data_IF_113609502458
#
_entry.id   IF_113609502458
#
_cell.length_a   1.000
_cell.length_b   1.000
_cell.length_c   1.000
_cell.angle_alpha   90.00
_cell.angle_beta   90.00
_cell.angle_gamma   90.00
#
_symmetry.space_group_name_H-M   'P 1'
#
loop_
_entity.id
_entity.type
_entity.pdbx_description
1 polymer ?
#
# COMPACT_ATOMS: atom_id res chain seq x y z
N UNK A 1 -22.75 17.61 41.83
CA UNK A 1 -21.72 17.64 40.40
C UNK A 1 -21.70 16.79 39.79
N UNK A 2 -22.62 16.21 38.52
CA UNK A 2 -22.37 14.67 37.79
C UNK A 2 -20.75 14.83 37.01
N UNK A 3 -20.11 14.16 37.32
CA UNK A 3 -18.92 13.33 36.68
C UNK A 3 -19.29 13.46 35.69
N UNK A 4 -19.17 14.28 34.59
CA UNK A 4 -18.95 13.95 32.92
C UNK A 4 -17.88 13.36 32.93
N UNK A 5 -17.72 11.70 33.09
CA UNK A 5 -16.65 10.81 32.21
C UNK A 5 -16.63 11.20 30.84
N UNK A 6 -15.71 12.25 30.33
CA UNK A 6 -15.52 12.36 29.15
C UNK A 6 -14.55 11.07 28.52
N UNK A 7 -15.08 9.74 27.98
CA UNK A 7 -14.42 8.85 27.31
C UNK A 7 -13.37 9.41 26.34
N UNK A 8 -12.45 9.78 26.19
CA UNK A 8 -11.99 9.91 24.69
C UNK A 8 -12.09 8.46 24.02
N UNK A 9 -12.93 9.00 23.20
CA UNK A 9 -12.73 7.28 21.72
C UNK A 9 -11.55 7.79 21.06
N UNK A 10 -11.04 6.31 20.95
CA UNK A 10 -9.90 6.68 19.67
C UNK A 10 -10.63 6.39 18.67
N UNK A 11 -10.59 7.26 17.57
CA UNK A 11 -11.48 7.01 16.13
C UNK A 11 -10.46 6.41 15.22
N UNK A 12 -9.24 6.43 15.50
CA UNK A 12 -8.33 6.19 14.53
C UNK A 12 -8.78 3.96 14.48
N UNK A 13 -8.75 3.80 13.55
CA UNK A 13 -8.88 2.64 12.91
C UNK A 13 -7.93 1.87 11.78
N UNK A 14 -7.25 0.90 12.67
CA UNK A 14 -6.33 0.54 11.57
C UNK A 14 -6.95 -0.63 10.77
N UNK A 15 -6.45 -0.99 9.60
CA UNK A 15 -6.84 -1.74 8.39
C UNK A 15 -5.71 -2.54 7.91
N UNK A 16 -5.84 -3.76 7.60
CA UNK A 16 -4.85 -4.36 7.16
C UNK A 16 -5.14 -5.55 5.61
N UNK A 17 -4.61 -4.88 4.44
CA UNK A 17 -5.00 -5.42 3.31
C UNK A 17 -3.41 -6.61 3.15
N UNK A 18 -4.09 -7.70 3.16
CA UNK A 18 -3.15 -8.72 3.11
C UNK A 18 -3.18 -8.70 1.52
N UNK A 19 -2.00 -9.22 0.41
CA UNK A 19 -2.24 -9.19 -0.67
C UNK A 19 -0.74 -9.90 -0.89
N UNK A 20 -0.29 -10.05 -2.44
CA UNK A 20 0.65 -11.03 -3.11
C UNK A 20 0.53 -10.89 -4.47
N UNK A 21 1.75 -11.55 -5.19
CA UNK A 21 2.12 -12.08 -6.50
C UNK A 21 2.78 -13.21 -6.79
N UNK A 22 2.31 -13.89 -7.55
CA UNK A 22 3.51 -14.79 -8.32
C UNK A 22 4.30 -14.02 -9.41
N UNK A 23 5.53 -13.73 -9.63
CA UNK A 23 5.70 -12.94 -10.65
C UNK A 23 7.88 -13.16 -10.62
N UNK A 24 8.06 -13.15 -11.57
CA UNK A 24 9.77 -12.59 -11.38
C UNK A 24 9.83 -11.95 -12.35
N UNK A 25 9.88 -10.54 -12.09
CA UNK A 25 10.07 -8.88 -12.70
C UNK A 25 11.26 -7.85 -12.18
N UNK A 26 11.73 -7.77 -12.65
CA UNK A 26 12.57 -6.18 -12.03
C UNK A 26 12.01 -4.81 -12.32
N UNK A 27 11.13 -5.02 -13.52
CA UNK A 27 10.09 -3.59 -13.71
C UNK A 27 9.46 -3.25 -12.48
N UNK A 28 8.53 -2.05 -12.16
CA UNK A 28 7.91 -1.64 -11.28
C UNK A 28 6.69 -2.28 -11.28
N UNK A 29 5.82 -3.29 -10.63
CA UNK A 29 4.51 -3.78 -10.36
C UNK A 29 3.57 -2.96 -9.55
N UNK A 30 2.48 -3.06 -10.18
CA UNK A 30 1.37 -2.67 -9.10
C UNK A 30 0.45 -3.95 -8.44
N UNK A 31 0.67 -3.52 -7.59
CA UNK A 31 -0.04 -4.70 -6.18
C UNK A 31 -1.21 -5.11 -6.30
N UNK A 32 -1.88 -6.23 -6.33
CA UNK A 32 -3.24 -6.24 -6.32
C UNK A 32 -3.83 -6.58 -5.31
N UNK A 33 -4.59 -5.78 -4.61
CA UNK A 33 -5.58 -5.30 -3.55
C UNK A 33 -6.82 -6.39 -3.66
N UNK A 34 -6.97 -7.02 -4.32
CA UNK A 34 -8.09 -7.73 -4.75
C UNK A 34 -7.74 -8.90 -4.88
N UNK A 35 -8.27 -10.04 -4.03
CA UNK A 35 -8.28 -11.61 -4.39
C UNK A 35 -8.55 -11.92 -5.88
N UNK A 36 -7.96 -12.10 -6.83
CA UNK A 36 -8.21 -12.97 -8.03
C UNK A 36 -7.56 -14.20 -8.28
N UNK A 37 -7.85 -15.14 -8.80
CA UNK A 37 -7.60 -16.37 -9.49
C UNK A 37 -6.35 -16.02 -10.37
N UNK A 38 -6.30 -14.51 -11.05
CA UNK A 38 -5.26 -14.36 -12.39
C UNK A 38 -4.69 -13.08 -11.46
N UNK A 39 -3.51 -13.46 -11.27
CA UNK A 39 -2.45 -12.80 -10.23
C UNK A 39 -1.56 -12.27 -11.09
N UNK A 40 -2.19 -11.78 -12.34
CA UNK A 40 -1.23 -10.85 -12.95
C UNK A 40 -0.95 -9.52 -12.80
N UNK A 41 0.71 -9.20 -13.02
CA UNK A 41 0.89 -8.05 -12.43
C UNK A 41 0.49 -6.95 -13.78
N UNK A 42 0.00 -5.92 -13.07
CA UNK A 42 0.24 -4.39 -13.85
C UNK A 42 1.02 -3.84 -14.06
N UNK A 43 1.52 -3.14 -14.82
CA UNK A 43 2.87 -2.34 -14.84
C UNK A 43 2.09 -0.69 -14.86
N UNK A 44 0.86 -0.46 -15.06
CA UNK A 44 -0.07 0.55 -14.71
C UNK A 44 -1.39 0.11 -14.05
N UNK A 45 -1.90 0.71 -13.43
CA UNK A 45 -3.08 0.75 -12.47
C UNK A 45 -4.28 0.58 -13.16
N UNK A 46 -3.80 1.38 -14.85
CA UNK A 46 -4.76 1.39 -15.35
C UNK A 46 -5.96 0.49 -16.21
N UNK A 47 -5.22 -0.67 -16.22
CA UNK A 47 -5.29 -1.57 -16.80
C UNK A 47 -6.54 -2.68 -16.18
N UNK A 48 -6.87 -3.04 -15.38
CA UNK A 48 -7.25 -3.58 -14.30
C UNK A 48 -7.91 -2.60 -12.55
N UNK A 49 -8.20 -1.73 -12.48
CA UNK A 49 -8.65 -1.06 -11.89
C UNK A 49 -8.77 -1.60 -10.63
N UNK A 50 -9.90 -2.19 -10.72
CA UNK A 50 -10.90 -3.08 -9.59
C UNK A 50 -9.99 -4.40 -9.51
N UNK A 51 -8.47 -4.76 -9.52
CA UNK A 51 -7.38 -5.15 -8.96
C UNK A 51 -6.39 -4.39 -8.27
N UNK A 52 -6.66 -3.69 -8.53
CA UNK A 52 -5.27 -2.71 -7.94
C UNK A 52 -5.42 -1.56 -7.54
N UNK A 53 -6.81 -1.27 -7.54
CA UNK A 53 -7.46 -0.07 -6.77
C UNK A 53 -8.28 0.17 -6.00
N UNK A 54 -7.92 1.15 -4.67
CA UNK A 54 -9.20 1.00 -3.59
C UNK A 54 -9.85 2.18 -3.45
N UNK A 55 -11.06 2.51 -3.06
CA UNK A 55 -11.45 4.00 -2.85
C UNK A 55 -11.49 3.83 -1.65
N UNK A 56 -10.73 5.32 -1.17
CA UNK A 56 -10.81 5.24 0.52
C UNK A 56 -12.00 5.66 1.37
N UNK A 57 -12.68 5.17 2.11
CA UNK A 57 -13.92 5.04 2.86
C UNK A 57 -13.62 6.35 3.95
N UNK A 58 -12.85 6.88 4.14
CA UNK A 58 -12.58 7.76 5.17
C UNK A 58 -11.21 8.58 4.76
N UNK A 59 -11.22 9.65 5.76
CA UNK A 59 -9.59 10.39 5.57
C UNK A 59 -8.46 9.34 6.86
N UNK A 60 -7.49 9.98 6.25
CA UNK A 60 -6.62 8.54 7.35
C UNK A 60 -5.29 8.85 6.72
N UNK A 61 -4.37 7.73 6.33
CA UNK A 61 -2.86 7.25 6.26
C UNK A 61 -2.54 6.27 5.99
N UNK A 62 -1.43 5.95 4.96
CA UNK A 62 -0.85 5.16 5.07
C UNK A 62 0.41 4.60 5.98
N UNK A 63 -0.06 3.91 7.02
CA UNK A 63 1.44 4.00 7.96
C UNK A 63 2.26 3.37 7.56
N UNK A 64 2.15 2.12 6.92
CA UNK A 64 3.11 0.81 6.86
C UNK A 64 2.93 0.02 5.76
N UNK A 65 4.01 -0.87 5.01
CA UNK A 65 3.96 -1.96 4.29
C UNK A 65 5.06 -2.64 4.60
N UNK A 66 4.23 -4.02 4.89
CA UNK A 66 5.54 -5.41 5.22
C UNK A 66 5.38 -5.76 3.60
N UNK A 67 6.75 -6.59 3.44
CA UNK A 67 7.20 -6.79 1.94
C UNK A 67 7.88 -8.47 2.81
N UNK A 68 7.41 -9.32 1.89
CA UNK A 68 8.52 -10.81 1.80
C UNK A 68 8.45 -10.88 0.43
N UNK A 69 9.97 -11.76 0.35
CA UNK A 69 9.93 -12.25 -1.19
C UNK A 69 10.95 -13.87 -0.99
N UNK A 70 10.67 -15.11 -1.73
CA UNK A 70 11.60 -15.74 -1.70
C UNK A 70 12.67 -15.92 -2.54
N UNK A 71 13.17 -14.72 -2.69
CA UNK A 71 14.61 -13.99 -3.47
C UNK A 71 14.59 -13.03 -2.91
N UNK A 72 15.95 -12.95 -2.83
CA UNK A 72 16.62 -11.41 -2.83
C UNK A 72 16.56 -10.66 -3.39
N UNK A 73 16.12 -9.43 -3.38
CA UNK A 73 14.92 -8.58 -4.25
C UNK A 73 16.19 -6.96 -4.45
N UNK A 74 17.08 -6.94 -3.81
CA UNK A 74 17.98 -5.72 -3.73
C UNK A 74 17.37 -4.54 -2.59
N UNK A 75 17.59 -3.62 -3.63
CA UNK A 75 17.06 -2.27 -3.04
C UNK A 75 15.71 -2.50 -4.07
N UNK A 76 15.00 -1.83 -3.29
CA UNK A 76 13.12 -1.97 -3.62
C UNK A 76 13.00 -0.91 -3.14
N UNK A 77 12.01 -0.51 -4.48
CA UNK A 77 10.78 1.12 -3.76
C UNK A 77 9.19 0.43 -3.65
N UNK A 78 8.79 0.74 -2.72
CA UNK A 78 7.46 0.78 -2.46
C UNK A 78 6.81 2.06 -3.02
N UNK A 79 5.87 2.33 -3.76
CA UNK A 79 5.45 2.80 -4.20
C UNK A 79 3.94 3.42 -3.61
N UNK A 80 3.39 4.28 -3.27
CA UNK A 80 1.96 4.89 -2.85
C UNK A 80 1.18 5.70 -3.75
N UNK A 81 0.41 5.27 -4.71
CA UNK A 81 -0.62 6.54 -5.84
C UNK A 81 -1.66 6.99 -5.19
N UNK A 82 -2.27 7.90 -5.42
CA UNK A 82 -3.23 8.51 -5.23
C UNK A 82 -3.76 9.38 -6.40
N UNK A 83 -5.01 9.40 -6.90
CA UNK A 83 -5.79 10.55 -6.75
C UNK A 83 -6.69 11.14 -6.26
N UNK A 84 -6.76 12.50 -6.45
CA UNK A 84 -7.20 13.52 -5.62
C UNK A 84 -8.35 14.37 -6.22
N UNK A 85 -8.87 13.65 -7.16
CA UNK A 85 -10.08 14.34 -7.63
C UNK A 85 -11.27 13.39 -7.70
N UNK A 86 -10.86 11.95 -7.50
CA UNK A 86 -11.77 10.95 -7.70
C UNK A 86 -12.31 10.02 -9.06
N UNK A 87 -11.94 10.94 -9.90
CA UNK A 87 -12.75 10.77 -11.44
C UNK A 87 -11.77 10.17 -12.10
N UNK A 88 -9.76 9.82 -12.07
CA UNK A 88 -8.89 9.46 -12.32
C UNK A 88 -8.21 7.91 -12.00
N UNK A 89 -7.61 7.21 -12.69
CA UNK A 89 -6.59 6.48 -11.46
C UNK A 89 -5.89 6.51 -11.44
N UNK A 90 -5.38 6.66 -10.11
CA UNK A 90 -3.76 6.89 -10.33
C UNK A 90 -2.86 6.79 -11.15
N UNK A 91 -1.85 8.31 -11.09
CA UNK A 91 -0.77 7.88 -12.30
C UNK A 91 0.23 6.33 -11.89
N UNK A 92 1.43 6.64 -12.74
CA UNK A 92 2.35 5.27 -12.68
C UNK A 92 3.58 6.35 -12.01
N UNK A 93 3.31 7.57 -11.70
CA UNK A 93 4.38 7.98 -10.20
C UNK A 93 3.67 8.22 -8.82
N UNK A 94 4.12 7.57 -8.29
CA UNK A 94 4.34 7.58 -6.85
C UNK A 94 3.93 8.98 -6.28
N UNK A 95 3.17 9.07 -5.35
CA UNK A 95 2.63 10.16 -4.85
C UNK A 95 3.81 10.15 -4.03
N UNK A 96 4.27 9.13 -2.91
CA UNK A 96 4.85 9.12 -1.69
C UNK A 96 5.82 7.61 -1.93
N UNK A 97 7.10 7.45 -1.86
CA UNK A 97 7.55 6.28 -2.30
C UNK A 97 8.61 6.24 -1.14
N UNK A 98 9.42 4.50 -1.00
CA UNK A 98 10.03 3.98 0.49
C UNK A 98 10.48 3.44 -0.40
N UNK A 99 12.11 3.74 0.10
CA UNK A 99 12.97 2.51 -0.09
C UNK A 99 14.11 1.70 0.59
N UNK A 100 13.71 0.41 0.59
CA UNK A 100 14.17 -0.60 1.54
C UNK A 100 15.58 -1.60 0.73
N UNK A 101 16.46 -1.86 1.44
CA UNK A 101 17.36 -2.53 0.79
C UNK A 101 17.04 -4.82 1.05
N UNK A 102 15.97 -5.43 0.17
CA UNK A 102 15.69 -6.67 0.66
C UNK A 102 16.51 -7.37 0.40
N UNK A 103 17.83 -7.50 0.95
CA UNK A 103 18.97 -8.19 0.94
C UNK A 103 18.95 -9.77 1.06
N UNK A 104 17.56 -10.20 1.58
CA UNK A 104 17.50 -11.58 2.17
C UNK A 104 16.29 -12.14 1.60
N UNK A 105 16.71 -13.12 1.35
CA UNK A 105 15.26 -13.45 1.08
C UNK A 105 14.82 -14.02 2.12
N UNK A 106 13.30 -14.83 2.05
CA UNK A 106 12.35 -15.50 2.82
C UNK A 106 12.97 -14.33 4.36
N UNK A 107 12.78 -12.96 4.26
CA UNK A 107 13.28 -12.33 5.34
C UNK A 107 11.79 -10.72 5.11
N UNK A 108 11.34 -10.63 6.31
CA UNK A 108 10.30 -9.77 6.05
C UNK A 108 10.90 -8.40 6.23
N UNK A 109 10.12 -7.43 5.88
CA UNK A 109 10.88 -5.63 5.43
C UNK A 109 10.22 -5.32 5.36
N UNK A 110 10.22 -3.91 6.61
CA UNK A 110 9.33 -2.50 6.74
C UNK A 110 9.93 -2.02 5.95
N UNK A 111 8.86 -1.31 4.78
CA UNK A 111 8.38 -0.01 4.50
C UNK A 111 7.77 1.34 5.22
N UNK A 112 8.16 1.86 5.82
CA UNK A 112 8.03 3.09 7.29
C UNK A 112 7.23 4.24 6.14
N UNK A 113 6.13 4.17 5.67
CA UNK A 113 5.45 5.44 5.02
C UNK A 113 5.00 6.46 6.19
N UNK A 114 5.03 6.45 7.43
CA UNK A 114 4.23 7.74 8.11
C UNK A 114 5.75 8.18 8.38
N UNK A 115 6.89 7.60 8.12
CA UNK A 115 8.11 8.03 8.56
C UNK A 115 8.85 8.95 7.41
N UNK A 116 8.19 8.63 6.25
CA UNK A 116 8.66 9.09 5.25
C UNK A 116 7.76 10.64 4.63
N UNK A 117 6.95 11.04 5.26
CA UNK A 117 6.26 12.60 4.97
C UNK A 117 4.72 12.61 4.35
N UNK A 118 4.37 12.46 3.13
CA UNK A 118 3.33 12.41 2.61
C UNK A 118 2.68 11.24 2.43
N UNK A 119 2.07 10.73 3.52
CA UNK A 119 1.47 9.48 3.41
C UNK A 119 -0.04 9.75 3.90
N UNK A 120 -0.87 10.95 3.44
CA UNK A 120 -2.15 11.23 3.95
C UNK A 120 -2.69 10.95 3.09
N UNK A 121 -4.50 10.43 3.11
CA UNK A 121 -4.93 9.89 2.26
C UNK A 121 -6.74 10.85 2.57
N UNK A 122 -6.95 11.23 1.44
CA UNK A 122 -8.99 11.70 1.91
C UNK A 122 -9.52 10.98 1.28
N UNK A 123 -10.78 11.04 2.26
CA UNK A 123 -12.24 10.00 1.77
C UNK A 123 -12.31 10.20 0.51
N UNK A 124 -12.65 9.39 -0.37
CA UNK A 124 -12.97 9.17 -2.06
C UNK A 124 -11.77 9.18 -2.76
N UNK A 125 -10.56 9.48 -2.05
CA UNK A 125 -9.30 9.53 -2.87
C UNK A 125 -9.08 7.85 -3.16
N UNK A 126 -8.85 7.34 -4.66
CA UNK A 126 -8.31 6.03 -5.40
C UNK A 126 -6.98 6.20 -5.08
N UNK A 127 -6.49 4.78 -4.41
CA UNK A 127 -5.26 4.43 -3.32
C UNK A 127 -4.74 3.40 -4.64
N UNK A 128 -3.42 3.26 -4.94
CA UNK A 128 -3.16 2.01 -5.85
C UNK A 128 -1.86 2.19 -5.22
N UNK A 129 -0.69 1.13 -5.08
CA UNK A 129 0.78 0.54 -4.50
C UNK A 129 1.51 -0.10 -5.41
N UNK A 130 2.85 0.03 -5.40
CA UNK A 130 3.25 -0.17 -6.32
C UNK A 130 4.67 -0.95 -6.04
N UNK A 131 5.06 -1.82 -6.57
CA UNK A 131 6.84 -2.12 -6.30
C UNK A 131 7.87 -2.66 -7.02
N UNK A 132 9.16 -1.99 -6.99
CA UNK A 132 10.49 -1.97 -7.97
C UNK A 132 11.73 -2.58 -7.09
N UNK A 133 11.83 -3.65 -7.16
CA UNK A 133 13.20 -4.23 -7.28
C UNK A 133 14.01 -3.97 -8.00
N UNK A 134 15.15 -4.07 -7.50
CA UNK A 134 16.51 -4.11 -8.46
C UNK A 134 16.91 -5.22 -8.68
N UNK A 135 15.85 -6.68 -7.93
CA UNK A 135 16.69 -7.94 -8.77
C UNK A 135 15.24 -8.21 -8.57
N UNK A 136 15.25 -9.57 -9.05
CA UNK A 136 13.58 -10.66 -9.64
C UNK A 136 13.34 -10.31 -8.21
N UNK A 137 12.08 -10.01 -8.07
CA UNK A 137 10.98 -10.80 -6.75
C UNK A 137 9.80 -11.61 -7.06
N UNK A 138 10.29 -12.58 -6.58
CA UNK A 138 9.40 -13.91 -6.87
C UNK A 138 8.31 -14.10 -5.63
N UNK A 139 6.94 -15.11 -5.51
CA UNK A 139 6.65 -15.39 -4.92
C UNK A 139 6.18 -14.22 -3.81
N UNK A 140 6.25 -13.11 -3.88
CA UNK A 140 5.81 -11.75 -3.14
C UNK A 140 4.82 -11.79 -1.78
N UNK A 141 4.73 -11.49 -0.66
CA UNK A 141 4.07 -11.33 -0.06
C UNK A 141 3.98 -9.91 0.77
N UNK A 142 2.15 -9.30 0.95
CA UNK A 142 2.70 -7.76 1.38
C UNK A 142 1.39 -7.69 2.28
N UNK A 143 1.76 -6.95 3.24
CA UNK A 143 0.74 -6.42 4.23
C UNK A 143 1.24 -4.87 4.20
N UNK A 144 -0.03 -4.20 3.63
CA UNK A 144 -0.47 -2.83 3.33
C UNK A 144 -1.23 -2.49 4.85
N UNK A 145 -1.01 -1.07 5.83
CA UNK A 145 -1.49 -0.98 7.03
C UNK A 145 -1.55 0.64 6.78
N UNK A 146 -2.98 0.76 6.42
CA UNK A 146 -3.84 1.77 6.97
C UNK A 146 -4.21 2.22 7.99
N UNK A 147 -4.49 3.45 8.51
CA UNK A 147 -5.16 4.00 9.39
C UNK A 147 -6.41 5.20 8.92
N UNK A 148 -7.36 4.91 9.32
CA UNK A 148 -8.67 5.77 8.88
C UNK A 148 -9.07 6.69 10.34
N UNK A 149 -9.42 7.94 9.83
CA UNK A 149 -10.35 8.60 11.21
C UNK A 149 -11.78 8.64 10.95
N UNK A 150 -12.18 8.11 12.25
CA UNK A 150 -13.66 7.37 11.85
C UNK A 150 -14.63 8.53 12.74
N UNK A 151 -13.58 9.52 12.75
CA UNK A 151 -14.43 10.24 13.65
C UNK A 151 -16.14 10.88 12.90
N UNK A 152 -17.03 10.87 13.47
CA UNK A 152 -18.84 10.71 12.88
C UNK A 152 -19.32 12.06 13.57
#
# INVERSE_FOLDING_TARGET
MPNTFTRAVDTNQYHFIKCGFYSSSTAKIFIPLAASDDLREATNPTGAPERFCMICPFDGSVETMWARSEEDCGSTIMGMHLTTDGTEFPSATATQSVTVDMGTDDTSYEFDFAGAGTNTISQCNVIAFSVEPTSAMNDAHFVIVLKFDVTT
#
